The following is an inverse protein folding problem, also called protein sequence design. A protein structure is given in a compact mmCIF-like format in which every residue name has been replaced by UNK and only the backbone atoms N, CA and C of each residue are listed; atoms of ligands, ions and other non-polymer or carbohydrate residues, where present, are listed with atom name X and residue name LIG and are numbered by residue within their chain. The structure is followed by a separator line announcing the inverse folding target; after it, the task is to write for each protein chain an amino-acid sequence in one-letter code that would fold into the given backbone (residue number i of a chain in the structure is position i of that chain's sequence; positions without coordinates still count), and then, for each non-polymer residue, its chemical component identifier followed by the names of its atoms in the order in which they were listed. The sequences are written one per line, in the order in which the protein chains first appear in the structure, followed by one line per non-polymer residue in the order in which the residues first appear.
data_IF_100200635568
#
_entry.id   IF_100200635568
#
_cell.length_a   1.000
_cell.length_b   1.000
_cell.length_c   1.000
_cell.angle_alpha   90.00
_cell.angle_beta   90.00
_cell.angle_gamma   90.00
#
_symmetry.space_group_name_H-M   'P 1'
#
loop_
_entity.id
_entity.type
_entity.pdbx_description
1 polymer ?
#
# COMPACT_ATOMS: atom_id res chain seq x y z
N UNK A 1 3.35 6.70 -6.97
CA UNK A 1 4.45 7.29 -5.94
C UNK A 1 4.30 6.92 -4.57
N UNK A 2 5.70 6.61 -3.88
CA UNK A 2 5.64 6.25 -2.48
C UNK A 2 7.08 7.39 -1.93
N UNK A 3 6.34 7.88 -0.75
CA UNK A 3 7.61 8.39 -0.15
C UNK A 3 8.31 7.80 0.50
N UNK A 4 9.72 8.12 0.71
CA UNK A 4 10.42 7.18 1.81
C UNK A 4 10.23 6.64 2.76
N UNK A 5 9.66 6.94 3.78
CA UNK A 5 8.64 6.58 5.19
C UNK A 5 7.37 5.37 4.71
N UNK A 6 6.69 6.01 3.46
CA UNK A 6 5.66 4.91 2.87
C UNK A 6 6.27 3.36 2.50
N UNK A 7 7.83 3.40 1.55
CA UNK A 7 8.52 2.80 1.19
C UNK A 7 8.98 1.55 2.02
N UNK A 8 9.52 2.16 3.39
CA UNK A 8 9.56 1.65 4.41
C UNK A 8 8.20 0.55 4.79
N UNK A 9 7.29 1.43 5.20
CA UNK A 9 6.45 1.03 5.73
C UNK A 9 5.81 -0.40 4.79
N UNK A 10 6.17 0.29 3.65
CA UNK A 10 5.18 -1.05 2.88
C UNK A 10 6.25 -2.31 2.42
N UNK A 11 7.48 -2.12 2.46
CA UNK A 11 8.84 -2.84 2.14
C UNK A 11 8.37 -4.32 2.03
N UNK A 12 7.52 -4.78 3.18
CA UNK A 12 7.20 -6.26 3.39
C UNK A 12 6.72 -6.92 2.13
N UNK A 13 5.78 -5.91 1.50
CA UNK A 13 4.70 -6.27 0.21
C UNK A 13 4.79 -5.53 -0.67
N UNK A 14 6.00 -4.94 -1.04
CA UNK A 14 6.37 -4.34 -2.03
C UNK A 14 7.19 -5.18 -3.05
N UNK A 15 6.63 -5.52 -4.45
CA UNK A 15 7.30 -6.07 -5.42
C UNK A 15 8.88 -5.91 -5.65
N UNK A 16 9.78 -6.64 -6.22
CA UNK A 16 11.41 -6.11 -6.33
C UNK A 16 11.75 -4.44 -7.34
N UNK A 17 12.31 -4.46 -7.16
CA UNK A 17 13.18 -3.38 -8.06
C UNK A 17 12.28 -3.62 -9.83
N UNK A 18 11.90 -2.76 -10.37
CA UNK A 18 11.28 -2.37 -11.98
C UNK A 18 9.85 -2.64 -11.95
N UNK A 19 8.82 -3.23 -10.83
CA UNK A 19 7.47 -2.27 -11.01
C UNK A 19 7.19 -1.51 -9.87
N UNK A 20 6.18 -0.46 -10.97
CA UNK A 20 5.66 0.27 -9.97
C UNK A 20 4.68 -0.32 -8.63
N UNK A 21 4.86 0.27 -7.89
CA UNK A 21 4.02 -0.20 -6.20
C UNK A 21 2.33 -0.24 -7.08
N UNK A 22 2.03 -1.24 -6.94
CA UNK A 22 0.04 -0.84 -7.05
C UNK A 22 -0.59 -1.80 -5.52
N UNK A 23 -0.86 -0.84 -4.91
CA UNK A 23 -1.83 -1.67 -3.84
C UNK A 23 -2.82 -2.42 -3.84
N UNK A 24 -3.43 -2.45 -5.06
CA UNK A 24 -4.21 -3.56 -5.29
C UNK A 24 -3.69 -4.64 -5.64
N UNK A 25 -2.84 -4.62 -6.71
CA UNK A 25 -1.90 -6.29 -6.74
C UNK A 25 -1.76 -6.18 -5.71
N UNK A 26 -1.20 -5.62 -5.02
CA UNK A 26 -0.18 -6.52 -3.65
C UNK A 26 -1.24 -6.84 -2.98
N UNK A 27 -2.25 -6.30 -2.53
CA UNK A 27 -3.67 -6.40 -2.05
C UNK A 27 -4.04 -8.12 -2.68
N UNK A 28 -3.99 -8.57 -3.76
CA UNK A 28 -4.87 -9.63 -3.73
C UNK A 28 -3.52 -10.54 -4.77
N UNK A 29 -2.63 -10.38 -5.69
CA UNK A 29 -1.61 -11.22 -5.45
C UNK A 29 -0.21 -11.58 -5.06
N UNK A 30 -0.34 -10.54 -4.10
CA UNK A 30 1.23 -10.83 -3.49
C UNK A 30 0.37 -11.50 -1.98
N UNK A 31 1.09 -12.89 -2.00
CA UNK A 31 1.03 -13.61 -0.75
C UNK A 31 1.02 -13.14 0.34
N UNK A 32 2.41 -12.43 0.97
CA UNK A 32 2.77 -11.77 2.24
C UNK A 32 1.53 -10.39 2.77
N UNK A 33 0.55 -10.03 1.38
CA UNK A 33 -0.41 -9.23 1.69
C UNK A 33 -1.52 -9.79 3.26
N UNK A 34 -1.86 -11.17 2.96
CA UNK A 34 -2.33 -11.76 4.41
C UNK A 34 -1.90 -11.65 5.58
N UNK A 35 -0.83 -11.90 5.71
CA UNK A 35 0.19 -11.58 6.66
C UNK A 35 0.15 -10.10 7.43
N UNK A 36 0.65 -9.00 6.06
CA UNK A 36 0.52 -7.82 6.41
C UNK A 36 -0.53 -7.24 6.83
N UNK A 37 -1.64 -7.49 5.98
CA UNK A 37 -2.96 -6.47 6.90
C UNK A 37 -3.58 -7.98 7.63
N UNK A 38 -3.86 -7.31 9.47
CA UNK A 38 -4.28 -7.76 10.02
C UNK A 38 -5.70 -7.85 9.76
N UNK A 39 -6.44 -6.75 9.12
CA UNK A 39 -7.78 -6.86 8.69
C UNK A 39 -7.99 -6.81 7.03
N UNK A 40 -7.36 -8.34 6.47
CA UNK A 40 -7.02 -8.35 5.35
C UNK A 40 -8.33 -8.62 4.50
N UNK A 41 -9.54 -9.04 5.37
CA UNK A 41 -10.46 -8.99 4.48
C UNK A 41 -11.30 -7.99 3.94
N UNK A 42 -11.10 -6.83 5.33
CA UNK A 42 -11.62 -5.65 5.26
C UNK A 42 -10.66 -5.16 4.38
N UNK A 43 -9.34 -4.62 4.26
CA UNK A 43 -8.61 -4.17 3.08
C UNK A 43 -9.04 -4.78 1.83
N UNK A 44 -9.09 -6.27 1.21
CA UNK A 44 -9.44 -6.60 0.22
C UNK A 44 -10.89 -5.84 -0.12
N UNK A 45 -11.69 -5.72 0.69
CA UNK A 45 -12.94 -5.60 0.44
C UNK A 45 -13.18 -4.02 0.32
N UNK A 46 -12.38 -3.12 1.00
CA UNK A 46 -12.31 -1.42 0.55
C UNK A 46 -11.45 -1.07 -0.88
N UNK A 47 -10.49 -2.06 -0.94
CA UNK A 47 -9.31 -1.98 -1.90
C UNK A 47 -10.40 -2.10 -3.72
N UNK A 48 -11.36 -3.27 -3.16
CA UNK A 48 -12.46 -3.03 -4.65
C UNK A 48 -13.21 -2.56 -4.71
N UNK A 49 -13.83 -1.69 -3.48
CA UNK A 49 -14.93 -0.93 -3.32
C UNK A 49 -14.14 0.70 -4.66
N UNK A 50 -12.76 0.65 -3.86
CA UNK A 50 -12.03 1.84 -4.69
C UNK A 50 -12.02 2.12 -6.15
N UNK A 51 -11.38 0.53 -6.60
CA UNK A 51 -10.98 0.60 -7.78
C UNK A 51 -12.41 0.27 -9.01
N UNK A 52 -13.56 -0.23 -8.08
CA UNK A 52 -15.09 0.11 -8.76
C UNK A 52 -15.93 1.39 -8.92
N UNK A 53 -15.20 2.50 -7.52
CA UNK A 53 -14.98 3.86 -7.82
C UNK A 53 -14.76 4.33 -9.16
N UNK A 54 -13.58 4.42 -9.08
CA UNK A 54 -12.98 4.71 -10.50
C UNK A 54 -13.06 4.50 -11.78
N UNK A 55 -13.19 3.00 -11.71
CA UNK A 55 -13.86 2.08 -13.06
C UNK A 55 -15.48 2.69 -13.17
N UNK A 56 -16.01 3.50 -12.71
CA UNK A 56 -17.51 4.32 -12.80
C UNK A 56 -16.78 5.41 -13.37
N UNK A 57 -15.85 6.52 -12.66
CA UNK A 57 -15.59 7.63 -13.47
C UNK A 57 -15.13 7.67 -14.71
N UNK A 58 -14.19 6.32 -15.47
CA UNK A 58 -12.90 6.52 -16.23
C UNK A 58 -13.21 4.80 -17.14
N UNK A 59 -14.54 4.71 -17.75
CA UNK A 59 -14.85 3.22 -17.94
C UNK A 59 -14.09 3.00 -19.06
N UNK A 60 -13.36 3.73 -19.45
CA UNK A 60 -13.00 4.08 -20.70
C UNK A 60 -11.31 3.99 -20.89
N UNK A 61 -10.33 4.24 -19.42
CA UNK A 61 -9.28 3.78 -19.34
C UNK A 61 -8.74 2.52 -19.63
N UNK A 62 -7.81 2.00 -20.30
CA UNK A 62 -7.21 0.70 -20.76
C UNK A 62 -6.29 0.19 -19.72
N UNK A 63 -6.06 1.10 -18.92
CA UNK A 63 -5.21 0.31 -17.84
C UNK A 63 -6.05 -0.23 -17.07
N UNK A 64 -6.74 0.75 -16.63
CA UNK A 64 -7.87 0.18 -15.46
C UNK A 64 -8.57 -1.11 -15.70
N UNK A 65 -8.80 -1.15 -17.20
CA UNK A 65 -9.56 -2.08 -17.77
C UNK A 65 -8.71 -3.52 -17.82
N UNK A 66 -7.29 -3.26 -18.09
CA UNK A 66 -6.58 -4.34 -18.08
C UNK A 66 -6.27 -5.17 -16.44
N UNK A 67 -6.00 -4.06 -15.59
CA UNK A 67 -6.00 -4.47 -14.37
C UNK A 67 -7.36 -5.29 -13.86
N UNK A 68 -8.34 -4.65 -13.59
CA UNK A 68 -9.71 -5.33 -13.64
C UNK A 68 -9.59 -7.13 -14.07
N UNK A 69 -9.13 -7.21 -15.60
CA UNK A 69 -9.35 -8.20 -16.19
C UNK A 69 -7.79 -8.98 -15.38
N UNK A 70 -6.85 -9.08 -15.37
CA UNK A 70 -5.39 -9.55 -14.33
C UNK A 70 -6.10 -10.15 -13.69
N UNK A 71 -6.76 -9.13 -12.51
CA UNK A 71 -7.02 -9.48 -11.04
C UNK A 71 -8.59 -10.43 -11.26
N UNK A 72 -9.46 -10.13 -11.97
CA UNK A 72 -10.48 -11.28 -12.40
C UNK A 72 -9.48 -12.72 -12.76
N UNK A 73 -8.87 -12.96 -13.49
CA UNK A 73 -8.20 -13.75 -13.64
C UNK A 73 -7.19 -14.58 -13.04
N UNK A 74 -6.47 -13.99 -11.93
CA UNK A 74 -5.72 -14.50 -11.28
C UNK A 74 -5.97 -14.59 -9.67
N UNK A 75 -7.43 -13.99 -9.20
CA UNK A 75 -7.58 -14.06 -8.02
C UNK A 75 -9.00 -14.20 -7.73
N UNK A 76 -9.59 -15.69 -7.02
CA UNK A 76 -10.65 -15.46 -7.00
C UNK A 76 -11.54 -14.58 -6.20
N UNK A 77 -10.60 -14.57 -5.32
CA UNK A 77 -11.16 -13.40 -3.70
C UNK A 77 -11.71 -12.12 -4.14
N UNK A 78 -11.16 -11.73 -5.93
CA UNK A 78 -11.58 -9.96 -6.68
C UNK A 78 -12.51 -10.62 -6.83
N UNK A 79 -12.68 -11.56 -7.68
CA UNK A 79 -13.71 -11.74 -8.57
C UNK A 79 -15.61 -11.54 -7.59
N UNK A 80 -14.99 -12.44 -6.52
CA UNK A 80 -15.56 -12.17 -5.45
C UNK A 80 -16.39 -10.73 -4.91
N UNK A 81 -15.23 -10.24 -4.56
CA UNK A 81 -15.28 -8.84 -3.66
C UNK A 81 -15.70 -8.23 -5.31
N UNK A 82 -15.34 -7.79 -6.47
CA UNK A 82 -15.89 -7.16 -7.71
C UNK A 82 -17.25 -7.50 -8.04
N UNK A 83 -17.68 -8.90 -7.88
CA UNK A 83 -18.98 -9.03 -8.16
C UNK A 83 -20.11 -8.25 -7.04
N UNK A 84 -19.68 -8.29 -5.69
CA UNK A 84 -20.65 -8.23 -4.62
C UNK A 84 -20.88 -6.60 -4.49
N UNK A 85 -20.79 -5.59 -5.88
CA UNK A 85 -21.35 -4.16 -5.63
C UNK A 85 -21.41 -3.76 -4.66
N UNK A 86 -20.28 -3.50 -3.70
CA UNK A 86 -20.44 -3.10 -2.52
C UNK A 86 -19.59 -1.75 -2.69
N UNK A 87 -20.15 -0.76 -2.45
CA UNK A 87 -19.38 0.98 -3.35
C UNK A 87 -19.40 1.63 -1.87
N UNK A 88 -18.55 0.66 -0.86
CA UNK A 88 -18.46 1.92 0.29
C UNK A 88 -16.39 2.27 0.60
N UNK A 89 -16.82 3.66 -0.20
CA UNK A 89 -15.46 4.39 -0.09
C UNK A 89 -15.22 5.00 1.28
N UNK A 90 -14.23 4.99 1.82
CA UNK A 90 -13.82 5.01 2.98
C UNK A 90 -12.36 6.32 2.65
N UNK A 91 -12.75 7.39 2.75
CA UNK A 91 -11.30 8.29 2.75
C UNK A 91 -10.70 8.40 3.86
N UNK A 92 -11.09 8.20 5.14
CA UNK A 92 -10.32 8.25 6.23
C UNK A 92 -10.81 6.63 7.33
N UNK A 93 -9.50 5.91 8.23
CA UNK A 93 -10.23 5.36 8.98
C UNK A 93 -8.83 4.59 9.99
N UNK A 94 -8.74 3.71 10.77
CA UNK A 94 -7.73 2.72 11.17
C UNK A 94 -7.33 1.45 10.44
N UNK A 95 -6.05 1.51 9.75
CA UNK A 95 -5.47 0.15 8.27
C UNK A 95 -4.59 -0.57 9.85
N UNK A 96 -4.89 -1.47 10.27
CA UNK A 96 -3.98 -2.26 10.55
C UNK A 96 -2.94 -2.93 9.73
N UNK A 97 -1.77 -3.41 10.46
CA UNK A 97 -0.77 -3.89 9.63
C UNK A 97 0.11 -4.27 10.38
N UNK A 98 0.73 -5.22 10.39
CA UNK A 98 2.14 -6.45 10.97
C UNK A 98 3.20 -6.09 9.98
N UNK A 99 4.14 -5.38 10.88
CA UNK A 99 5.38 -5.17 9.99
C UNK A 99 6.67 -5.97 10.72
N UNK A 100 7.40 -6.69 10.34
CA UNK A 100 8.63 -7.82 10.28
C UNK A 100 9.11 -7.26 11.26
N UNK A 101 9.72 -6.16 10.89
CA UNK A 101 11.00 -5.69 12.07
C UNK A 101 10.05 -4.44 13.23
N UNK A 102 9.37 -4.09 13.20
CA UNK A 102 8.63 -3.16 14.24
C UNK A 102 7.13 -3.52 14.70
N UNK A 103 6.74 -5.30 14.64
CA UNK A 103 5.58 -5.31 14.80
C UNK A 103 4.46 -4.78 14.49
N UNK A 104 3.33 -4.77 15.29
CA UNK A 104 1.88 -4.60 15.34
C UNK A 104 2.25 -2.46 15.04
N UNK A 105 1.46 -1.97 13.96
CA UNK A 105 0.56 -0.70 14.23
C UNK A 105 -0.55 -0.80 13.52
N UNK A 106 -1.34 0.24 14.34
CA UNK A 106 -2.74 0.56 14.20
C UNK A 106 -2.41 1.99 13.84
N UNK A 107 -2.69 2.48 12.07
CA UNK A 107 -2.29 3.70 11.72
C UNK A 107 -3.70 4.45 11.60
N UNK A 108 -3.79 5.55 11.60
CA UNK A 108 -4.95 6.19 11.37
C UNK A 108 -4.55 6.04 9.76
N UNK A 109 -5.27 6.43 8.71
CA UNK A 109 -5.61 7.03 7.37
C UNK A 109 -6.38 7.87 6.96
N UNK A 110 -5.71 8.82 6.46
CA UNK A 110 -6.74 10.32 5.44
C UNK A 110 -6.20 9.90 3.75
N UNK A 111 -7.16 10.06 2.84
CA UNK A 111 -7.20 10.11 1.23
C UNK A 111 -7.47 11.65 1.61
N UNK A 112 -6.55 12.43 0.97
CA UNK A 112 -6.74 13.60 0.23
C UNK A 112 -6.35 13.77 -1.09
N UNK A 113 -7.49 14.30 -1.55
CA UNK A 113 -7.62 14.54 -3.31
C UNK A 113 -7.00 15.88 -3.28
N UNK A 114 -6.48 16.42 -4.23
CA UNK A 114 -5.67 17.33 -4.55
C UNK A 114 -6.68 17.95 -6.02
N UNK A 115 -6.52 18.98 -5.27
CA UNK A 115 -7.60 19.66 -6.21
C UNK A 115 -6.94 20.67 -8.09
N UNK A 116 -5.63 20.49 -7.78
CA UNK A 116 -5.28 20.94 -8.83
C UNK A 116 -4.40 19.51 -9.46
N UNK A 117 -4.56 18.63 -9.32
CA UNK A 117 -3.82 17.54 -9.99
C UNK A 117 -5.22 16.23 -9.57
N UNK A 118 -6.51 16.96 -10.80
CA UNK A 118 -7.70 16.02 -10.50
C UNK A 118 -7.02 14.53 -11.06
N UNK A 119 -7.51 13.22 -10.06
CA UNK A 119 -7.17 11.90 -9.88
C UNK A 119 -5.81 11.78 -9.04
N UNK A 120 -4.78 12.60 -8.81
CA UNK A 120 -4.19 12.20 -7.74
C UNK A 120 -4.52 12.54 -6.26
N UNK A 121 -4.49 11.64 -5.63
CA UNK A 121 -4.94 11.11 -4.21
C UNK A 121 -3.83 10.90 -2.97
N UNK A 122 -3.54 11.29 -2.21
CA UNK A 122 -2.61 11.54 -1.25
C UNK A 122 -3.07 10.94 -0.16
N UNK A 123 -2.15 9.68 0.19
CA UNK A 123 -2.40 8.75 1.46
C UNK A 123 -2.02 9.44 2.68
N UNK A 124 -2.16 9.81 4.05
CA UNK A 124 -1.55 10.38 4.64
C UNK A 124 -1.85 9.03 5.74
N UNK A 125 -0.60 8.32 6.60
CA UNK A 125 -0.75 7.64 7.23
C UNK A 125 -0.23 8.17 9.19
N UNK A 126 -0.83 8.15 10.11
CA UNK A 126 -0.55 8.91 11.37
C UNK A 126 -0.97 7.53 12.48
N UNK A 127 0.09 8.50 13.73
CA UNK A 127 -0.30 7.75 14.93
C UNK A 127 -0.65 8.34 16.14
N UNK A 128 -1.89 8.17 17.08
CA UNK A 128 -1.71 8.75 18.47
C UNK A 128 -0.38 9.64 19.00
N UNK A 129 -0.07 10.66 19.63
CA UNK A 129 0.95 10.87 20.17
C UNK A 129 1.38 9.86 21.09
N UNK A 130 2.53 9.38 21.58
CA UNK A 130 2.79 8.69 22.70
C UNK A 130 2.19 7.41 22.72
N UNK A 131 1.60 6.97 21.35
CA UNK A 131 1.23 5.17 21.36
C UNK A 131 2.29 4.11 20.68
N UNK A 132 1.84 2.97 20.84
CA UNK A 132 3.06 2.21 20.37
C UNK A 132 3.69 2.13 19.37
N UNK A 133 2.22 2.58 18.10
CA UNK A 133 2.61 2.55 16.82
C UNK A 133 3.09 4.07 16.73
N UNK A 134 3.31 5.13 17.19
CA UNK A 134 4.20 6.77 16.77
C UNK A 134 5.71 6.15 17.52
N UNK A 135 5.95 5.37 18.36
CA UNK A 135 7.50 4.60 18.39
C UNK A 135 8.02 3.56 17.94
N UNK A 136 7.07 2.68 17.74
CA UNK A 136 7.24 1.83 16.06
C UNK A 136 7.51 2.77 14.97
N UNK A 137 6.58 3.91 14.66
CA UNK A 137 7.09 4.37 13.36
C UNK A 137 8.62 4.88 13.51
N UNK A 138 9.04 5.49 14.28
CA UNK A 138 10.52 6.47 14.50
C UNK A 138 11.39 5.22 14.76
N UNK A 139 11.01 4.04 15.41
CA UNK A 139 12.07 3.04 14.90
C UNK A 139 12.08 2.57 13.29
N UNK A 140 11.31 2.52 12.64
CA UNK A 140 11.40 2.50 11.02
C UNK A 140 11.65 3.06 10.48
N UNK A 141 11.73 4.45 10.80
CA UNK A 141 12.33 5.08 10.24
C UNK A 141 13.93 5.35 9.99
N UNK A 142 14.38 4.73 11.89
CA UNK A 142 15.77 5.22 11.64
C UNK A 142 15.99 3.42 11.09
N UNK A 143 15.35 2.62 11.29
CA UNK A 143 15.97 1.54 10.75
C UNK A 143 16.16 1.45 9.12
N UNK A 144 15.16 2.19 8.36
CA UNK A 144 15.11 2.83 6.83
C UNK A 144 16.50 3.51 6.68
N UNK A 145 16.80 4.27 7.60
CA UNK A 145 18.14 5.81 7.16
C UNK A 145 19.42 4.20 7.24
N UNK A 146 19.42 3.55 8.49
CA UNK A 146 20.76 3.09 8.15
C UNK A 146 20.49 1.77 7.29
N UNK A 147 19.66 1.51 6.80
CA UNK A 147 19.63 0.23 5.68
C UNK A 147 20.56 0.58 4.65
N UNK A 148 19.52 2.22 4.18
CA UNK A 148 20.44 3.05 2.90
C UNK A 148 22.17 3.39 3.08
N UNK A 149 22.45 3.60 4.63
CA UNK A 149 23.90 3.78 4.16
C UNK A 149 24.57 2.60 4.29
N UNK A 150 23.81 1.40 4.58
CA UNK A 150 24.84 0.30 4.21
C UNK A 150 24.84 0.29 2.56
N UNK A 151 23.98 0.19 1.85
CA UNK A 151 23.71 0.19 0.91
C UNK A 151 24.56 0.99 0.01
N UNK A 152 24.55 2.41 -0.06
CA UNK A 152 25.54 3.32 -0.10
C UNK A 152 27.19 2.94 -0.02
N UNK A 153 27.45 2.49 0.65
CA UNK A 153 28.47 2.16 1.20
C UNK A 153 29.00 1.22 0.19
N UNK A 154 28.24 -0.32 0.32
CA UNK A 154 28.43 -1.22 -0.52
C UNK A 154 28.65 -0.82 -2.08
N UNK A 155 27.85 -0.09 -2.56
CA UNK A 155 27.88 0.11 -4.10
C UNK A 155 29.25 1.04 -4.24
N UNK A 156 29.30 2.05 -3.07
CA UNK A 156 30.80 2.51 -3.22
C UNK A 156 32.25 1.70 -3.72
N UNK A 157 31.72 0.66 -2.59
CA UNK A 157 33.43 0.28 -2.62
C UNK A 157 33.48 -1.20 -3.83
N UNK A 158 32.31 -1.38 -4.10
CA UNK A 158 32.43 -2.44 -5.77
C UNK A 158 32.83 -0.98 -6.78
N UNK A 159 32.57 -0.02 -6.58
CA UNK A 159 32.82 0.68 -7.79
C UNK A 159 34.25 1.16 -7.61
N UNK A 160 34.68 1.02 -6.73
CA UNK A 160 36.66 0.75 -6.31
C UNK A 160 37.55 -0.27 -6.56
N UNK A 161 36.77 -1.55 -6.64
CA UNK A 161 37.11 -2.64 -6.90
C UNK A 161 37.72 -2.99 -8.13
#
# INVERSE_FOLDING_TARGET
MLFRSARALYAPVLDGPGRPANLIRITYLNPAAREFFRDYDKIASDVAAVLRFEAGRTPHDPELIRLVGELCTQSELFRQRWASRDVKYHRSGVKRIHHPVVGDLDLNFESLELPSEPGLVLNVYTAPADSPTADALKLLASWAATQREQFAAEDTAVQEA
#
